data_IF_584215937209
#
_entry.id   IF_584215937209
#
_cell.length_a   1.000
_cell.length_b   1.000
_cell.length_c   1.000
_cell.angle_alpha   90.00
_cell.angle_beta   90.00
_cell.angle_gamma   90.00
#
_symmetry.space_group_name_H-M   'P 1'
#
loop_
_entity.id
_entity.type
_entity.pdbx_description
1 polymer ?
#
# COMPACT_ATOMS: atom_id res chain seq x y z
N UNK A 1 -25.01 30.31 57.11
CA UNK A 1 -25.70 30.24 55.28
C UNK A 1 -24.53 30.57 54.67
N UNK A 2 -24.09 32.38 54.65
CA UNK A 2 -23.38 33.03 53.48
C UNK A 2 -22.05 31.58 53.69
N UNK A 3 -21.55 31.35 54.52
CA UNK A 3 -19.59 30.31 54.68
C UNK A 3 -20.09 29.02 53.96
N UNK A 4 -21.44 28.57 54.18
CA UNK A 4 -21.99 27.40 53.49
C UNK A 4 -22.34 27.92 52.21
N UNK A 5 -22.88 28.33 51.64
CA UNK A 5 -22.55 28.95 49.77
C UNK A 5 -21.50 29.29 49.23
N UNK A 6 -21.04 30.03 49.82
CA UNK A 6 -19.31 30.07 49.88
C UNK A 6 -18.71 28.65 49.56
N UNK A 7 -18.25 28.00 50.34
CA UNK A 7 -18.32 26.97 50.20
C UNK A 7 -18.55 26.12 48.96
N UNK A 8 -19.87 25.48 48.74
CA UNK A 8 -20.31 25.12 48.18
C UNK A 8 -19.97 25.65 46.32
N UNK A 9 -19.63 27.12 46.16
CA UNK A 9 -19.36 27.41 44.91
C UNK A 9 -17.73 27.17 44.68
N UNK A 10 -17.05 27.25 45.65
CA UNK A 10 -15.53 26.62 45.66
C UNK A 10 -15.43 25.47 45.39
N UNK A 11 -16.24 24.85 45.87
CA UNK A 11 -16.42 23.15 45.79
C UNK A 11 -16.69 22.97 43.72
N UNK A 12 -17.63 23.22 43.53
CA UNK A 12 -17.97 23.35 42.45
C UNK A 12 -17.04 24.16 41.40
N UNK A 13 -16.49 25.36 41.41
CA UNK A 13 -15.67 25.95 40.40
C UNK A 13 -14.29 24.74 40.63
N UNK A 14 -13.77 24.12 41.66
CA UNK A 14 -12.84 23.41 41.85
C UNK A 14 -13.29 21.66 41.06
N UNK A 15 -14.49 21.40 41.01
CA UNK A 15 -14.54 20.43 40.53
C UNK A 15 -14.99 20.34 39.01
N UNK A 16 -14.99 21.43 38.26
CA UNK A 16 -15.35 22.01 37.54
C UNK A 16 -14.06 21.72 36.36
N UNK A 17 -13.13 22.19 37.43
CA UNK A 17 -11.45 22.36 37.16
C UNK A 17 -11.19 21.05 36.96
N UNK A 18 -11.12 20.53 37.45
CA UNK A 18 -10.58 18.83 37.85
C UNK A 18 -11.23 17.99 36.74
N UNK A 19 -12.62 18.39 36.01
CA UNK A 19 -13.07 17.68 35.33
C UNK A 19 -12.63 18.19 34.00
N UNK A 20 -12.30 19.09 33.73
CA UNK A 20 -11.89 19.75 32.54
C UNK A 20 -10.64 19.62 32.24
N UNK A 21 -9.49 19.65 33.57
CA UNK A 21 -8.19 19.25 33.19
C UNK A 21 -8.21 17.67 33.12
N UNK A 22 -9.00 16.79 33.42
CA UNK A 22 -9.05 15.40 32.86
C UNK A 22 -9.44 15.35 32.13
N UNK A 23 -10.38 15.96 31.08
CA UNK A 23 -10.97 15.87 29.61
C UNK A 23 -9.47 16.19 28.77
N UNK A 24 -8.47 17.12 29.05
CA UNK A 24 -7.69 17.19 28.19
C UNK A 24 -6.79 16.26 28.44
N UNK A 25 -6.50 15.84 29.46
CA UNK A 25 -5.65 14.97 29.59
C UNK A 25 -5.72 13.32 28.90
N UNK A 26 -7.22 13.08 29.20
CA UNK A 26 -7.28 12.00 28.32
C UNK A 26 -7.45 12.37 26.54
N UNK A 27 -7.74 12.99 26.15
CA UNK A 27 -7.15 13.91 24.97
C UNK A 27 -6.34 13.47 24.51
N UNK A 28 -5.28 14.46 25.23
CA UNK A 28 -4.00 14.21 24.96
C UNK A 28 -3.06 12.66 25.04
N UNK A 29 -3.81 12.02 26.05
CA UNK A 29 -3.27 10.05 25.82
C UNK A 29 -3.72 9.74 24.32
N UNK A 30 -5.07 9.90 24.18
CA UNK A 30 -5.66 9.27 23.08
C UNK A 30 -4.64 9.58 21.76
N UNK A 31 -4.75 10.75 22.00
CA UNK A 31 -3.72 11.11 20.21
C UNK A 31 -2.45 10.91 20.55
N UNK A 32 -1.69 10.62 21.49
CA UNK A 32 -0.05 10.20 21.93
C UNK A 32 -0.40 8.39 21.33
N UNK A 33 -1.16 7.82 21.97
CA UNK A 33 -1.55 6.65 21.43
C UNK A 33 -2.16 6.15 20.24
N UNK A 34 -2.77 6.89 19.57
CA UNK A 34 -3.06 6.54 17.59
C UNK A 34 -1.84 7.23 16.88
N UNK A 35 -1.17 7.84 17.57
CA UNK A 35 0.66 8.24 17.20
C UNK A 35 1.19 7.50 17.22
N UNK A 36 1.45 6.73 18.03
CA UNK A 36 2.15 5.63 18.32
C UNK A 36 1.73 4.19 17.47
N UNK A 37 0.28 3.93 17.52
CA UNK A 37 -0.25 2.56 16.75
C UNK A 37 0.06 2.88 14.88
N UNK A 38 -0.46 4.44 14.51
CA UNK A 38 0.00 4.60 13.45
C UNK A 38 1.41 4.27 13.02
N UNK A 39 2.51 4.56 13.93
CA UNK A 39 3.97 4.72 13.54
C UNK A 39 4.45 3.37 13.65
N UNK A 40 3.56 2.57 14.11
CA UNK A 40 3.65 0.58 13.97
C UNK A 40 3.20 0.12 13.00
N UNK A 41 2.37 0.82 12.32
CA UNK A 41 1.86 0.38 10.81
C UNK A 41 2.22 0.64 9.97
N UNK A 42 2.60 1.92 10.04
CA UNK A 42 3.50 2.61 9.12
C UNK A 42 5.02 1.36 8.99
N UNK A 43 5.64 1.61 9.85
CA UNK A 43 7.10 1.21 10.26
C UNK A 43 6.80 -0.21 9.70
N UNK A 44 5.90 -1.26 10.10
CA UNK A 44 5.89 -2.42 9.82
C UNK A 44 5.21 -2.71 7.87
N UNK A 45 4.23 -2.09 7.51
CA UNK A 45 4.66 -1.42 6.07
C UNK A 45 5.48 -1.60 5.23
N UNK A 46 6.67 -0.38 5.61
CA UNK A 46 7.69 -0.07 5.16
C UNK A 46 8.76 -0.64 5.24
N UNK A 47 9.01 -1.66 6.90
CA UNK A 47 9.91 -2.24 6.54
C UNK A 47 10.24 -3.64 5.71
N UNK A 48 8.70 -4.14 5.55
CA UNK A 48 8.60 -5.38 4.92
C UNK A 48 8.37 -4.63 3.04
N UNK A 49 8.23 -3.55 3.11
CA UNK A 49 8.10 -3.01 1.25
C UNK A 49 9.56 -2.89 0.78
N UNK A 50 10.57 -2.66 1.73
CA UNK A 50 12.04 -1.90 2.00
C UNK A 50 12.72 -3.57 1.86
N UNK A 51 12.66 -3.99 2.71
CA UNK A 51 13.24 -5.77 2.34
C UNK A 51 13.29 -6.36 1.15
N UNK A 52 11.77 -6.57 0.91
CA UNK A 52 11.36 -6.98 -0.70
C UNK A 52 12.63 -6.06 -1.67
N UNK A 53 12.06 -5.01 -2.10
CA UNK A 53 12.74 -4.01 -2.56
C UNK A 53 14.45 -3.84 -2.92
N UNK A 54 14.89 -3.99 -1.84
CA UNK A 54 16.46 -4.70 -1.16
C UNK A 54 16.80 -5.90 -2.13
N UNK A 55 16.12 -7.26 -2.07
CA UNK A 55 16.02 -8.24 -2.27
C UNK A 55 15.72 -8.75 -3.73
N UNK A 56 15.16 -7.45 -4.68
CA UNK A 56 14.45 -7.61 -5.57
C UNK A 56 15.29 -8.34 -6.62
N UNK A 57 14.77 -9.36 -7.56
CA UNK A 57 15.79 -9.47 -8.50
C UNK A 57 14.78 -9.72 -9.95
N UNK A 58 15.98 -8.94 -10.79
CA UNK A 58 15.53 -8.98 -11.92
C UNK A 58 16.67 -9.33 -12.89
N UNK A 59 16.75 -9.26 -14.32
CA UNK A 59 17.76 -9.29 -15.20
C UNK A 59 17.72 -8.43 -16.40
N UNK A 60 18.33 -8.15 -16.94
CA UNK A 60 18.33 -7.39 -18.26
C UNK A 60 19.53 -8.27 -19.31
N UNK A 61 18.40 -9.16 -19.97
CA UNK A 61 18.96 -10.46 -21.03
C UNK A 61 18.29 -9.95 -22.27
N UNK A 62 17.44 -8.91 -22.59
CA UNK A 62 16.93 -8.34 -23.45
C UNK A 62 15.68 -9.29 -23.88
N UNK A 63 15.28 -9.96 -23.23
CA UNK A 63 13.87 -10.75 -23.15
C UNK A 63 12.93 -9.39 -23.13
N UNK A 64 11.61 -9.96 -23.38
CA UNK A 64 10.42 -9.40 -23.22
C UNK A 64 9.95 -9.35 -21.67
N UNK A 65 10.64 -10.62 -21.27
CA UNK A 65 9.77 -11.17 -19.64
C UNK A 65 10.02 -9.72 -18.78
N UNK A 66 8.61 -10.01 -17.90
CA UNK A 66 8.40 -8.27 -16.87
C UNK A 66 9.18 -9.26 -15.62
N UNK A 67 9.78 -8.20 -15.12
CA UNK A 67 10.42 -8.01 -13.69
C UNK A 67 10.18 -7.65 -12.78
N UNK A 68 9.54 -6.24 -13.07
CA UNK A 68 8.67 -5.22 -12.08
C UNK A 68 7.29 -5.18 -12.90
N UNK A 69 6.01 -4.88 -12.40
CA UNK A 69 5.28 -3.94 -13.00
C UNK A 69 4.62 -3.20 -11.52
N UNK A 70 4.33 -1.67 -11.91
CA UNK A 70 3.62 -0.95 -11.09
C UNK A 70 3.02 -0.38 -12.06
N UNK A 71 1.31 0.03 -11.34
CA UNK A 71 0.57 0.48 -11.68
C UNK A 71 -0.17 1.19 -11.34
N UNK A 72 -0.97 2.53 -11.45
CA UNK A 72 -1.76 3.02 -10.58
C UNK A 72 -3.23 1.70 -10.27
N UNK A 73 -3.74 1.57 -9.26
CA UNK A 73 -4.97 0.40 -8.64
C UNK A 73 -5.70 0.26 -9.69
N UNK A 74 -6.27 -0.05 -10.79
CA UNK A 74 -7.29 -0.37 -11.95
C UNK A 74 -8.28 0.35 -11.44
N UNK A 75 -8.85 -0.20 -10.04
CA UNK A 75 -10.32 0.18 -9.24
C UNK A 75 -10.02 1.71 -9.02
N UNK A 76 -9.33 2.62 -9.01
CA UNK A 76 -9.15 3.75 -8.83
C UNK A 76 -9.30 4.65 -10.13
N UNK A 77 -9.10 3.75 -11.36
CA UNK A 77 -9.25 4.11 -12.74
C UNK A 77 -10.84 4.31 -12.71
N UNK A 78 -11.31 3.24 -12.69
CA UNK A 78 -12.41 2.97 -13.52
C UNK A 78 -13.27 3.51 -12.66
N UNK A 79 -13.78 4.25 -12.73
CA UNK A 79 -14.80 5.19 -12.56
C UNK A 79 -16.55 4.70 -11.88
N UNK A 80 -16.02 3.50 -11.91
CA UNK A 80 -17.37 2.24 -11.84
C UNK A 80 -17.76 1.84 -10.54
N UNK A 81 -19.49 2.26 -10.16
CA UNK A 81 -19.72 1.73 -8.81
C UNK A 81 -19.67 0.73 -8.05
N UNK A 82 -19.38 -0.30 -8.89
CA UNK A 82 -19.09 -1.49 -8.74
C UNK A 82 -17.64 -1.34 -7.92
N UNK A 83 -16.85 -0.23 -8.34
CA UNK A 83 -14.77 -0.27 -7.52
C UNK A 83 -14.82 0.53 -6.85
N UNK A 84 -15.91 0.99 -6.08
CA UNK A 84 -16.28 2.59 -5.28
C UNK A 84 -15.92 1.27 -4.04
N UNK A 85 -16.67 0.19 -3.50
CA UNK A 85 -16.24 -0.02 -2.60
C UNK A 85 -14.67 -0.82 -1.93
N UNK A 86 -13.84 -1.23 -2.49
CA UNK A 86 -12.48 -1.53 -2.47
C UNK A 86 -11.32 -0.27 -2.05
N UNK A 87 -12.14 0.87 -2.35
CA UNK A 87 -11.06 2.35 -2.88
C UNK A 87 -11.02 3.38 -1.08
N UNK A 88 -12.51 3.18 -0.77
CA UNK A 88 -12.88 4.12 0.11
C UNK A 88 -14.60 4.28 -0.03
N UNK A 89 -15.26 5.07 1.02
CA UNK A 89 -16.29 6.21 0.51
C UNK A 89 -16.21 6.75 -0.37
N UNK A 90 -17.61 6.50 -1.27
CA UNK A 90 -17.81 7.17 -2.51
C UNK A 90 -17.05 8.70 -2.53
N UNK A 91 -17.26 9.31 -1.17
CA UNK A 91 -16.56 11.37 -1.19
C UNK A 91 -14.86 11.16 -0.67
N UNK A 92 -14.81 10.47 -0.14
CA UNK A 92 -13.25 9.79 0.64
C UNK A 92 -12.56 8.51 -0.24
N UNK A 93 -12.55 8.24 -1.49
CA UNK A 93 -11.45 7.31 -2.30
C UNK A 93 -10.24 7.55 -1.76
N UNK A 94 -9.05 6.45 -1.95
CA UNK A 94 -7.69 6.79 -1.97
C UNK A 94 -7.47 7.14 -3.31
N UNK A 95 -7.00 8.28 -3.32
CA UNK A 95 -6.00 8.76 -4.76
C UNK A 95 -4.64 8.37 -5.06
N UNK A 96 -4.15 7.71 -4.23
CA UNK A 96 -2.72 6.93 -4.62
C UNK A 96 -2.95 5.73 -3.95
N UNK A 97 -2.70 4.55 -4.96
CA UNK A 97 -2.79 3.44 -4.66
C UNK A 97 -2.20 2.60 -5.84
N UNK A 98 -0.85 2.54 -4.95
CA UNK A 98 -0.23 1.79 -6.89
C UNK A 98 -0.67 0.20 -6.66
N UNK A 99 -0.74 -0.46 -7.68
CA UNK A 99 -0.33 -2.09 -7.63
C UNK A 99 1.21 -2.35 -7.67
N UNK A 100 1.83 -3.39 -7.22
CA UNK A 100 3.15 -3.25 -7.39
C UNK A 100 3.23 -4.84 -7.61
N UNK A 101 3.67 -5.23 -8.21
CA UNK A 101 4.45 -6.77 -8.87
C UNK A 101 5.73 -7.11 -8.90
N UNK A 102 6.40 -7.48 -8.50
CA UNK A 102 7.87 -8.12 -8.62
C UNK A 102 8.40 -9.24 -8.41
N UNK A 103 9.32 -9.37 -8.25
CA UNK A 103 10.67 -10.41 -7.30
C UNK A 103 11.69 -10.34 -6.54
N UNK A 104 11.47 -10.93 -6.03
CA UNK A 104 12.15 -10.45 -4.30
C UNK A 104 12.76 -11.78 -4.21
N UNK A 105 14.21 -11.98 -3.44
CA UNK A 105 14.58 -13.15 -3.07
C UNK A 105 14.31 -13.71 -1.27
N UNK A 106 12.97 -13.46 -1.15
CA UNK A 106 12.35 -13.86 0.24
C UNK A 106 12.11 -15.29 0.22
N UNK A 107 13.13 -15.78 1.36
CA UNK A 107 13.21 -17.75 1.12
C UNK A 107 12.12 -17.95 2.47
N UNK A 108 11.31 -17.19 3.38
CA UNK A 108 10.63 -17.26 4.24
C UNK A 108 9.18 -18.06 4.33
N UNK A 109 9.03 -18.62 2.80
CA UNK A 109 7.71 -19.47 2.61
C UNK A 109 8.58 -21.13 1.76
N UNK A 110 8.17 -21.87 2.93
CA UNK A 110 8.56 -23.19 2.42
C UNK A 110 7.23 -23.96 2.99
N UNK A 111 6.77 -24.12 1.83
CA UNK A 111 5.66 -25.04 1.32
C UNK A 111 5.55 -26.28 2.16
N UNK A 112 6.78 -27.02 2.74
CA UNK A 112 7.31 -28.27 3.67
C UNK A 112 7.39 -29.13 2.37
N UNK A 113 7.65 -29.02 1.45
CA UNK A 113 7.92 -29.95 0.55
C UNK A 113 9.30 -30.08 0.11
N UNK A 114 10.28 -30.43 1.04
CA UNK A 114 11.50 -30.18 0.56
C UNK A 114 11.85 -32.34 -0.71
N UNK A 115 12.40 -31.81 -1.69
CA UNK A 115 12.93 -33.02 -2.48
C UNK A 115 11.33 -33.97 -3.33
N UNK A 116 10.56 -32.60 -2.87
CA UNK A 116 9.34 -33.76 -3.68
C UNK A 116 9.38 -33.46 -5.39
N UNK A 117 8.45 -34.32 -5.99
CA UNK A 117 8.45 -34.72 -7.36
C UNK A 117 7.67 -32.55 -7.77
N UNK A 118 7.41 -32.28 -7.28
CA UNK A 118 7.04 -30.57 -7.41
C UNK A 118 8.13 -29.61 -6.99
N UNK A 119 9.17 -29.96 -6.31
CA UNK A 119 10.27 -28.85 -6.10
C UNK A 119 10.99 -28.45 -6.96
N UNK A 120 10.91 -27.19 -7.61
CA UNK A 120 11.57 -26.92 -9.33
C UNK A 120 12.71 -26.25 -8.53
N UNK A 121 12.91 -25.95 -6.91
CA UNK A 121 14.17 -25.26 -6.23
C UNK A 121 14.20 -23.80 -7.33
N UNK A 122 14.34 -22.63 -5.86
CA UNK A 122 14.25 -21.40 -6.03
C UNK A 122 14.39 -20.75 -5.18
N UNK A 123 15.14 -19.74 -4.68
CA UNK A 123 14.49 -18.56 -3.97
C UNK A 123 13.93 -17.45 -4.16
N UNK A 124 13.36 -17.36 -5.19
CA UNK A 124 12.98 -15.99 -5.81
C UNK A 124 11.52 -16.39 -5.76
N UNK A 125 10.65 -15.41 -5.03
CA UNK A 125 9.31 -15.31 -5.16
C UNK A 125 8.71 -14.24 -5.48
N UNK A 126 7.63 -14.04 -6.69
CA UNK A 126 6.96 -13.19 -6.71
C UNK A 126 5.98 -12.64 -5.61
N UNK A 127 6.23 -11.46 -5.78
CA UNK A 127 5.33 -10.29 -4.44
C UNK A 127 4.20 -9.30 -4.96
N UNK A 128 3.35 -9.14 -4.32
CA UNK A 128 2.27 -7.96 -4.91
C UNK A 128 1.72 -7.62 -3.91
N UNK A 129 1.54 -5.87 -3.81
CA UNK A 129 1.73 -4.96 -2.81
C UNK A 129 0.25 -4.29 -3.34
N UNK A 130 -0.98 -4.59 -2.64
CA UNK A 130 -1.88 -3.52 -2.78
C UNK A 130 -2.81 -3.01 -1.56
N UNK A 131 -3.75 -1.90 -2.36
CA UNK A 131 -4.26 -1.06 -1.09
C UNK A 131 -6.04 -1.77 -1.10
N UNK A 132 -6.72 -1.95 -0.20
CA UNK A 132 -8.14 -1.96 -0.73
C UNK A 132 -8.72 -1.69 1.06
N UNK A 133 -10.09 -0.88 0.63
CA UNK A 133 -10.46 -0.81 1.83
C UNK A 133 -11.58 -1.75 1.80
N UNK A 134 -12.04 -2.37 3.17
CA UNK A 134 -12.33 -3.59 3.22
C UNK A 134 -12.39 -4.74 4.37
N UNK A 135 -13.46 -5.33 5.38
CA UNK A 135 -13.18 -5.96 6.15
C UNK A 135 -12.86 -6.94 6.21
N UNK A 136 -11.58 -7.63 7.03
CA UNK A 136 -10.88 -8.51 7.16
C UNK A 136 -11.44 -9.63 7.75
N UNK A 137 -12.60 -8.86 8.87
CA UNK A 137 -12.61 -10.20 9.20
C UNK A 137 -13.64 -11.27 9.13
N UNK A 138 -14.57 -10.92 8.25
CA UNK A 138 -15.86 -11.32 7.04
C UNK A 138 -15.51 -12.27 6.02
N UNK A 139 -14.41 -11.97 5.86
CA UNK A 139 -14.06 -12.70 4.94
C UNK A 139 -14.13 -12.99 3.03
N UNK A 140 -15.38 -11.62 3.33
CA UNK A 140 -16.70 -12.06 2.11
C UNK A 140 -16.12 -11.31 0.94
N UNK A 141 -16.50 -12.19 -0.15
CA UNK A 141 -16.42 -12.09 -1.48
C UNK A 141 -15.56 -10.55 -2.08
N UNK A 142 -14.60 -10.97 -3.39
CA UNK A 142 -14.27 -9.87 -3.75
C UNK A 142 -14.63 -8.11 -4.03
N UNK A 143 -16.13 -8.63 -3.71
CA UNK A 143 -16.65 -7.00 -3.69
C UNK A 143 -17.39 -6.56 -2.50
N UNK A 144 -17.09 -7.65 -1.57
CA UNK A 144 -17.91 -6.68 -0.27
C UNK A 144 -17.04 -6.31 0.45
N UNK A 145 -17.43 -4.99 1.01
CA UNK A 145 -16.64 -3.86 2.18
C UNK A 145 -16.96 -4.62 3.04
N UNK A 146 -18.18 -5.23 3.66
CA UNK A 146 -18.19 -6.34 5.09
C UNK A 146 -18.38 -5.08 6.10
N UNK A 147 -18.66 -5.51 7.33
CA UNK A 147 -19.48 -4.93 8.04
C UNK A 147 -18.67 -3.86 8.94
N UNK A 148 -17.36 -4.06 9.05
CA UNK A 148 -15.80 -3.55 9.39
C UNK A 148 -14.63 -3.27 8.61
N UNK A 149 -15.19 -2.22 7.52
CA UNK A 149 -14.05 -2.27 6.76
C UNK A 149 -13.46 -0.99 6.81
N UNK A 150 -11.62 -1.46 6.66
CA UNK A 150 -10.59 -0.91 7.19
C UNK A 150 -9.78 -0.43 5.97
N UNK A 151 -8.61 0.95 5.78
CA UNK A 151 -7.57 0.89 4.93
C UNK A 151 -6.37 -0.07 5.04
N UNK A 152 -6.62 -1.74 4.28
CA UNK A 152 -5.58 -2.53 4.56
C UNK A 152 -4.91 -2.71 3.39
N UNK A 153 -3.44 -2.73 3.65
CA UNK A 153 -2.07 -2.70 2.73
C UNK A 153 -2.00 -4.39 2.75
N UNK A 154 -2.19 -5.03 1.44
CA UNK A 154 -2.25 -6.42 1.69
C UNK A 154 -0.42 -6.49 1.15
N UNK A 155 0.32 -8.15 1.17
CA UNK A 155 1.34 -8.11 0.78
C UNK A 155 0.85 -9.93 0.44
N UNK A 156 1.07 -10.16 -0.68
CA UNK A 156 0.78 -11.49 -1.56
C UNK A 156 2.04 -11.62 -1.75
N UNK A 157 2.36 -12.57 -0.81
CA UNK A 157 3.87 -13.20 -1.34
C UNK A 157 3.68 -15.00 -2.28
N UNK A 158 4.19 -15.13 -3.55
CA UNK A 158 3.51 -16.34 -4.31
C UNK A 158 5.11 -17.43 -3.60
N UNK A 159 4.58 -18.82 -3.20
CA UNK A 159 5.72 -19.66 -3.54
C UNK A 159 7.01 -19.79 -4.72
N UNK A 160 8.44 -20.05 -3.85
CA UNK A 160 8.60 -20.05 -5.48
C UNK A 160 8.79 -21.20 -6.19
N UNK A 161 7.87 -22.08 -5.62
CA UNK A 161 7.37 -23.50 -7.18
C UNK A 161 6.68 -22.81 -7.84
N UNK A 162 5.31 -22.31 -7.54
CA UNK A 162 4.30 -21.59 -7.93
C UNK A 162 4.79 -20.22 -8.75
N UNK A 163 6.05 -19.49 -8.30
CA UNK A 163 6.65 -18.18 -9.06
C UNK A 163 7.21 -18.73 -10.31
N UNK A 164 8.03 -20.06 -10.24
CA UNK A 164 8.84 -20.29 -11.33
C UNK A 164 7.89 -21.41 -11.86
N UNK A 165 6.70 -22.08 -12.08
CA UNK A 165 5.59 -22.22 -12.75
C UNK A 165 5.01 -21.54 -13.69
N UNK A 166 4.10 -20.35 -12.77
CA UNK A 166 3.53 -19.52 -13.66
C UNK A 166 3.52 -18.13 -13.76
N UNK A 167 4.49 -17.43 -12.82
CA UNK A 167 5.29 -16.09 -12.87
C UNK A 167 6.46 -15.73 -13.53
N UNK A 168 7.62 -16.29 -13.74
CA UNK A 168 8.90 -16.05 -14.16
C UNK A 168 8.75 -16.53 -15.41
N UNK A 169 9.14 -15.47 -16.56
CA UNK A 169 9.42 -15.65 -17.84
C UNK A 169 8.27 -14.75 -18.51
N UNK A 170 6.79 -14.61 -17.97
CA UNK A 170 5.55 -14.10 -18.52
C UNK A 170 5.97 -12.59 -19.40
N UNK A 171 5.38 -11.88 -19.98
CA UNK A 171 5.46 -11.06 -20.81
C UNK A 171 4.97 -10.19 -20.15
N UNK A 172 3.54 -10.73 -19.16
CA UNK A 172 2.34 -9.74 -18.94
C UNK A 172 2.38 -10.72 -17.32
N UNK A 173 2.68 -9.94 -16.32
CA UNK A 173 2.38 -10.65 -14.96
C UNK A 173 0.78 -10.59 -14.32
N UNK A 174 0.01 -9.35 -14.56
CA UNK A 174 -1.33 -9.64 -14.38
C UNK A 174 -2.03 -10.24 -15.33
N UNK A 175 -1.81 -11.06 -16.50
CA UNK A 175 -2.73 -11.67 -17.52
C UNK A 175 -1.54 -12.92 -18.16
N UNK A 176 -1.07 -13.99 -17.56
CA UNK A 176 0.17 -15.08 -17.82
C UNK A 176 -0.70 -15.72 -19.22
N UNK A 177 0.38 -16.15 -20.14
CA UNK A 177 -0.01 -16.88 -21.50
C UNK A 177 -0.42 -17.91 -20.38
N UNK A 178 -1.27 -19.05 -21.00
CA UNK A 178 -1.75 -20.02 -20.83
C UNK A 178 -0.83 -21.11 -21.54
N UNK A 179 -0.04 -22.43 -20.30
CA UNK A 179 -0.74 -22.94 -19.23
C UNK A 179 -0.53 -22.34 -18.04
N UNK A 180 -0.06 -21.31 -17.94
CA UNK A 180 0.34 -20.03 -16.79
C UNK A 180 -0.76 -19.98 -16.01
N UNK A 181 -1.27 -19.94 -14.55
CA UNK A 181 -2.07 -19.33 -13.81
C UNK A 181 -1.76 -18.06 -13.02
N UNK A 182 -3.05 -17.10 -13.57
CA UNK A 182 -2.54 -15.92 -13.19
C UNK A 182 -2.70 -16.30 -11.28
N UNK A 183 -1.37 -15.58 -10.69
CA UNK A 183 -1.34 -15.79 -9.14
C UNK A 183 -1.87 -14.49 -8.65
N UNK A 184 -2.03 -13.80 -9.63
CA UNK A 184 -2.45 -11.70 -9.25
C UNK A 184 -3.43 -11.99 -9.37
N UNK A 185 -4.54 -12.07 -8.30
CA UNK A 185 -6.05 -12.26 -8.97
C UNK A 185 -6.68 -11.06 -7.40
N UNK A 186 -7.62 -10.72 -7.07
CA UNK A 186 -8.81 -10.10 -6.39
C UNK A 186 -8.53 -11.19 -5.77
N UNK A 187 -8.94 -12.30 -5.64
CA UNK A 187 -9.59 -13.40 -4.39
C UNK A 187 -8.01 -13.95 -4.05
N UNK A 188 -7.21 -14.06 -4.30
CA UNK A 188 -5.39 -14.32 -3.88
C UNK A 188 -5.33 -13.16 -3.34
N UNK A 189 -5.01 -11.95 -3.32
CA UNK A 189 -4.24 -10.69 -3.10
C UNK A 189 -4.77 -10.00 -1.68
N UNK A 190 -6.22 -10.62 -2.08
CA UNK A 190 -6.86 -9.92 -0.69
C UNK A 190 -7.65 -11.08 0.62
N UNK A 191 -6.87 -11.62 0.81
CA UNK A 191 -6.77 -12.83 2.06
C UNK A 191 -6.43 -12.33 3.33
N UNK A 192 -7.19 -12.84 4.22
CA UNK A 192 -6.81 -12.36 5.36
C UNK A 192 -5.28 -12.90 5.88
N UNK A 193 -4.41 -13.88 5.35
CA UNK A 193 -3.12 -14.01 5.28
C UNK A 193 -2.52 -12.75 4.86
N UNK A 194 -2.61 -12.58 3.85
CA UNK A 194 -1.74 -11.40 3.18
C UNK A 194 -1.98 -10.04 3.61
N UNK A 195 -2.78 -9.91 4.80
CA UNK A 195 -3.15 -8.57 5.24
C UNK A 195 -1.35 -8.47 6.08
N UNK A 196 -0.73 -7.18 5.51
CA UNK A 196 0.61 -6.64 6.26
C UNK A 196 0.05 -5.46 7.08
N UNK A 197 -0.60 -4.68 6.68
CA UNK A 197 -0.92 -3.33 8.26
C UNK A 197 -2.25 -2.87 7.60
N UNK A 198 -2.87 -2.21 8.53
CA UNK A 198 -4.56 -1.73 8.54
C UNK A 198 -4.21 -0.01 8.70
N UNK A 199 -4.90 0.57 8.36
CA UNK A 199 -5.31 1.97 8.24
C UNK A 199 -4.16 3.14 7.60
N UNK A 200 -3.43 2.31 6.39
CA UNK A 200 -2.83 2.61 5.45
C UNK A 200 -3.73 3.17 4.55
N UNK A 201 -3.65 4.66 4.47
CA UNK A 201 -4.88 5.55 3.60
C UNK A 201 -4.55 5.62 1.87
N UNK A 202 -3.42 5.86 2.18
CA UNK A 202 -2.34 6.24 0.92
C UNK A 202 -1.28 5.63 1.00
N UNK A 203 -0.90 4.63 -0.48
CA UNK A 203 0.84 4.23 -0.63
C UNK A 203 1.22 5.16 -2.03
N UNK A 204 2.14 5.97 -1.96
CA UNK A 204 2.51 6.63 -2.88
C UNK A 204 4.41 6.06 -3.32
N UNK A 205 4.22 5.25 -4.78
CA UNK A 205 5.95 4.57 -4.57
C UNK A 205 6.35 5.19 -6.07
N UNK A 206 8.03 6.25 -5.61
CA UNK A 206 8.70 6.47 -6.64
C UNK A 206 9.79 5.78 -7.10
N UNK A 207 9.68 5.55 -8.30
CA UNK A 207 11.21 4.93 -9.20
C UNK A 207 12.11 5.74 -9.44
N UNK A 208 13.13 5.92 -8.81
CA UNK A 208 14.70 6.49 -9.23
C UNK A 208 15.12 5.70 -10.33
N UNK A 209 15.10 6.34 -11.66
CA UNK A 209 15.70 5.79 -12.59
C UNK A 209 17.01 7.05 -12.99
N UNK A 210 18.37 6.21 -13.01
CA UNK A 210 19.17 6.56 -13.41
C UNK A 210 19.69 6.84 -14.89
N UNK A 211 19.84 7.70 -15.70
CA UNK A 211 20.36 8.29 -16.74
C UNK A 211 21.41 9.32 -16.77
N UNK A 212 21.80 8.91 -18.59
CA UNK A 212 22.68 9.93 -18.55
C UNK A 212 23.06 11.62 -18.20
N UNK A 213 21.82 11.76 -18.32
CA UNK A 213 21.51 13.73 -17.92
C UNK A 213 21.31 13.51 -16.32
N UNK A 214 21.23 12.17 -15.59
CA UNK A 214 21.12 12.31 -13.69
C UNK A 214 19.58 11.71 -13.86
N UNK A 215 19.13 11.62 -12.43
CA UNK A 215 18.29 11.10 -11.92
C UNK A 215 16.98 11.84 -12.52
N UNK A 216 15.78 10.53 -13.02
CA UNK A 216 14.30 10.70 -13.41
C UNK A 216 13.53 10.24 -12.27
N UNK A 217 12.54 10.59 -11.97
CA UNK A 217 11.52 9.99 -11.06
C UNK A 217 10.07 10.06 -11.27
N UNK A 218 9.57 8.98 -11.21
CA UNK A 218 8.61 8.32 -12.21
C UNK A 218 7.56 7.79 -11.01
N UNK A 219 6.65 9.18 -10.35
CA UNK A 219 5.77 8.43 -9.31
C UNK A 219 4.46 7.96 -9.67
N UNK A 220 4.18 6.78 -9.56
CA UNK A 220 2.84 6.15 -9.97
C UNK A 220 1.74 6.65 -9.01
N UNK A 221 0.60 7.22 -10.06
CA UNK A 221 -0.14 7.56 -9.29
C UNK A 221 -1.81 8.08 -10.32
N UNK A 222 -2.82 8.70 -10.01
CA UNK A 222 -3.59 9.33 -10.90
C UNK A 222 -2.84 10.51 -11.40
N UNK A 223 -2.84 10.80 -13.02
CA UNK A 223 -2.53 12.32 -13.22
C UNK A 223 -3.09 12.84 -12.92
N UNK A 224 -2.87 13.94 -11.70
CA UNK A 224 -3.04 15.20 -11.74
C UNK A 224 -2.14 15.87 -12.10
N UNK A 225 -1.29 15.89 -12.40
CA UNK A 225 -0.18 16.89 -12.52
C UNK A 225 0.49 16.03 -13.19
N UNK A 226 2.14 17.08 -13.45
CA UNK A 226 2.77 16.79 -14.65
C UNK A 226 4.27 15.65 -14.05
N UNK A 227 3.92 15.21 -13.44
CA UNK A 227 4.84 14.39 -12.51
C UNK A 227 4.56 12.48 -12.13
N UNK A 228 3.27 12.41 -12.62
CA UNK A 228 2.65 11.45 -12.40
C UNK A 228 2.40 10.40 -13.54
N UNK A 229 2.90 9.40 -13.38
CA UNK A 229 2.97 8.00 -14.01
C UNK A 229 1.97 7.24 -13.92
N UNK A 230 1.06 6.61 -14.94
CA UNK A 230 0.06 5.66 -14.95
C UNK A 230 0.47 3.98 -14.16
N UNK A 231 1.58 4.01 -15.38
CA UNK A 231 2.52 2.88 -15.03
C UNK A 231 3.73 2.61 -15.36
N UNK A 232 4.95 1.83 -14.84
CA UNK A 232 5.99 1.66 -15.18
C UNK A 232 6.28 0.32 -14.82
N UNK A 233 6.69 -0.22 -16.04
CA UNK A 233 7.12 -1.94 -16.43
C UNK A 233 8.80 -2.01 -16.40
N UNK A 234 9.39 -2.59 -15.44
CA UNK A 234 10.91 -3.46 -16.10
C UNK A 234 10.66 -4.47 -16.28
N UNK A 235 10.86 -4.53 -17.87
CA UNK A 235 11.45 -5.98 -18.85
C UNK A 235 13.01 -6.14 -19.31
N UNK A 236 13.42 -7.23 -18.74
CA UNK A 236 14.47 -7.97 -19.86
C UNK A 236 15.24 -6.93 -20.66
N UNK A 237 14.57 -6.16 -21.66
CA UNK A 237 14.51 -5.18 -22.47
C UNK A 237 15.18 -3.75 -22.03
N UNK A 238 14.23 -3.19 -21.35
CA UNK A 238 14.57 -2.15 -20.44
C UNK A 238 12.95 -1.94 -19.63
N UNK A 239 12.98 -0.64 -19.65
CA UNK A 239 12.24 0.18 -18.58
C UNK A 239 11.28 0.78 -19.86
N UNK A 240 9.93 0.83 -19.51
CA UNK A 240 8.53 0.93 -19.80
C UNK A 240 7.62 1.73 -19.28
N UNK A 241 7.23 3.15 -19.63
CA UNK A 241 6.29 4.07 -18.96
C UNK A 241 5.08 4.50 -19.63
N UNK A 242 4.39 4.75 -18.66
CA UNK A 242 2.90 5.36 -19.46
C UNK A 242 2.49 6.58 -18.40
N UNK A 243 1.87 7.50 -19.28
CA UNK A 243 1.88 9.08 -18.32
C UNK A 243 0.02 8.74 -18.21
N UNK A 244 -0.69 7.96 -18.68
CA UNK A 244 -2.39 7.84 -18.36
C UNK A 244 -2.66 6.42 -18.98
N UNK A 245 -3.96 6.20 -18.60
CA UNK A 245 -4.48 4.65 -19.12
C UNK A 245 -4.64 4.72 -20.52
N UNK A 246 -5.04 5.61 -21.29
CA UNK A 246 -4.93 5.54 -22.53
C UNK A 246 -4.00 5.90 -23.51
N UNK A 247 -1.91 6.28 -22.74
CA UNK A 247 -1.25 6.41 -23.40
C UNK A 247 -0.78 5.41 -23.82
N UNK A 248 0.42 5.59 -25.05
CA UNK A 248 1.26 4.45 -25.38
C UNK A 248 2.24 4.09 -24.42
N UNK A 249 2.74 2.87 -24.23
CA UNK A 249 4.11 2.80 -23.57
C UNK A 249 5.07 3.84 -24.04
N UNK A 250 5.72 4.38 -23.84
CA UNK A 250 6.93 4.76 -23.91
C UNK A 250 8.59 3.99 -22.99
N UNK A 251 9.44 3.99 -24.48
CA UNK A 251 10.64 3.09 -23.82
C UNK A 251 11.76 4.28 -23.05
N UNK A 252 12.06 3.94 -21.81
CA UNK A 252 12.46 4.66 -21.10
C UNK A 252 13.93 4.44 -20.62
N UNK A 253 15.00 4.94 -21.63
CA UNK A 253 16.32 5.05 -21.29
C UNK A 253 16.75 4.84 -19.56
N UNK A 254 17.62 4.13 -18.98
CA UNK A 254 17.93 4.07 -17.45
C UNK A 254 18.21 2.99 -17.12
N UNK A 255 18.66 3.18 -16.09
CA UNK A 255 18.81 1.67 -15.06
C UNK A 255 18.02 2.16 -13.33
N UNK A 256 17.16 1.26 -13.20
CA UNK A 256 16.39 1.22 -11.38
C UNK A 256 17.46 1.34 -10.67
N UNK A 257 17.69 2.45 -10.03
CA UNK A 257 18.80 2.76 -9.00
C UNK A 257 18.46 2.87 -7.10
N UNK A 258 16.81 3.16 -7.01
CA UNK A 258 16.15 3.25 -5.50
C UNK A 258 14.82 3.71 -5.79
N UNK A 259 14.22 2.97 -5.12
CA UNK A 259 12.48 3.04 -5.03
C UNK A 259 12.31 3.81 -3.67
N UNK A 260 11.72 5.16 -3.80
CA UNK A 260 10.94 5.85 -2.29
C UNK A 260 9.31 5.43 -2.50
N UNK A 261 9.47 4.87 -0.87
CA UNK A 261 8.12 4.51 -0.59
C UNK A 261 7.69 5.28 0.55
N UNK A 262 6.30 6.14 -0.08
CA UNK A 262 5.50 6.92 0.75
C UNK A 262 4.35 6.55 1.30
N UNK A 263 3.70 6.39 2.79
CA UNK A 263 2.79 5.55 3.49
C UNK A 263 1.90 6.79 3.94
N UNK A 264 0.50 7.04 4.02
CA UNK A 264 -0.04 7.88 4.64
C UNK A 264 -0.96 6.86 5.58
N UNK A 265 -0.77 7.16 7.13
CA UNK A 265 -1.25 6.47 8.21
C UNK A 265 -2.56 7.00 8.74
N UNK A 266 -4.12 6.61 8.57
CA UNK A 266 -4.78 7.80 8.91
C UNK A 266 -4.91 7.09 11.07
N UNK A 267 -5.00 8.01 11.56
CA UNK A 267 -5.51 7.66 13.34
C UNK A 267 -6.92 6.97 13.04
N UNK A 268 -7.14 6.05 14.48
CA UNK A 268 -8.51 6.11 14.63
C UNK A 268 -9.80 7.04 14.72
N UNK A 269 -9.13 8.06 15.25
CA UNK A 269 -10.29 9.09 14.93
C UNK A 269 -10.38 9.66 13.64
N UNK A 270 -9.59 9.35 13.03
CA UNK A 270 -9.90 9.83 11.26
C UNK A 270 -10.15 8.75 10.34
N UNK A 271 -10.27 7.55 10.81
CA UNK A 271 -11.10 6.52 10.53
C UNK A 271 -12.43 6.51 10.60
N UNK A 272 -13.01 7.09 11.88
CA UNK A 272 -14.09 7.55 12.06
C UNK A 272 -15.14 8.54 11.13
N UNK A 273 -13.97 9.33 11.03
CA UNK A 273 -13.88 10.43 10.00
C UNK A 273 -13.95 10.47 8.74
N UNK A 274 -13.80 9.49 7.86
CA UNK A 274 -13.84 8.97 6.71
C UNK A 274 -15.48 8.48 6.38
N UNK A 275 -16.09 7.97 7.57
CA UNK A 275 -17.66 7.59 7.52
C UNK A 275 -18.36 8.87 7.62
N UNK A 276 -17.94 9.69 8.77
CA UNK A 276 -18.83 10.77 9.00
C UNK A 276 -18.96 11.69 7.75
N UNK A 277 -19.66 12.60 7.20
CA UNK A 277 -19.91 13.57 6.41
C UNK A 277 -19.45 14.82 7.12
N UNK A 278 -19.40 15.68 6.15
CA UNK A 278 -18.56 17.60 6.78
C UNK A 278 -17.38 17.56 6.67
N UNK A 279 -16.71 16.75 6.33
CA UNK A 279 -15.06 16.71 5.95
C UNK A 279 -14.39 16.02 4.92
N UNK A 280 -13.71 17.04 3.80
CA UNK A 280 -13.15 16.85 2.72
C UNK A 280 -12.00 15.66 3.10
N UNK A 281 -11.64 14.91 1.94
CA UNK A 281 -10.32 14.15 2.06
C UNK A 281 -9.17 14.84 2.31
N UNK A 282 -9.02 15.98 1.95
CA UNK A 282 -7.84 16.85 2.33
C UNK A 282 -7.57 17.41 3.55
N UNK A 283 -9.12 18.23 4.27
CA UNK A 283 -8.49 17.80 5.66
C UNK A 283 -8.61 16.44 6.70
N UNK A 284 -9.49 15.49 6.01
CA UNK A 284 -8.97 14.60 7.05
C UNK A 284 -7.53 13.77 7.23
N UNK A 285 -6.73 14.19 6.12
CA UNK A 285 -5.44 13.86 5.49
C UNK A 285 -4.68 14.47 6.48
N UNK A 286 -4.83 16.05 6.37
CA UNK A 286 -4.01 17.18 7.13
C UNK A 286 -4.09 17.01 8.62
N UNK A 287 -5.52 16.83 9.11
CA UNK A 287 -5.59 16.51 10.75
C UNK A 287 -5.46 15.31 11.51
N UNK A 288 -5.48 14.23 10.56
CA UNK A 288 -5.79 13.20 10.76
C UNK A 288 -4.58 11.80 10.72
N UNK A 289 -4.30 12.48 9.16
CA UNK A 289 -2.72 11.29 8.37
C UNK A 289 -1.63 11.73 9.09
N UNK A 290 -0.93 10.73 9.24
CA UNK A 290 0.53 10.80 9.52
C UNK A 290 1.36 10.54 8.32
N UNK A 291 2.26 11.00 7.34
CA UNK A 291 3.01 10.77 6.42
C UNK A 291 4.38 10.20 7.14
N UNK A 292 4.82 8.60 6.18
CA UNK A 292 6.04 8.35 6.48
C UNK A 292 6.93 8.06 5.10
N UNK A 293 7.64 8.16 4.76
CA UNK A 293 8.83 7.98 3.57
C UNK A 293 10.06 7.39 3.93
N UNK A 294 10.18 6.46 3.00
CA UNK A 294 11.66 5.58 2.97
C UNK A 294 11.98 5.81 1.80
N UNK A 295 12.99 5.63 1.69
CA UNK A 295 13.86 5.72 0.69
C UNK A 295 14.97 4.39 0.47
N UNK A 296 14.86 3.57 -0.63
CA UNK A 296 15.47 1.78 -0.57
C UNK A 296 16.55 2.28 -2.01
N UNK A 297 17.54 1.56 -1.64
CA UNK A 297 18.21 1.18 -3.20
C UNK A 297 18.22 0.11 -3.66
N UNK A 298 18.08 -0.23 -5.00
CA UNK A 298 17.82 -1.55 -5.51
C UNK A 298 19.15 -1.94 -6.07
N UNK A 299 19.21 -3.52 -6.38
CA UNK A 299 20.31 -3.81 -6.76
C UNK A 299 20.49 -3.48 -8.03
N UNK A 300 21.57 -3.29 -8.44
CA UNK A 300 22.09 -2.41 -9.60
C UNK A 300 21.29 -3.93 -11.25
N UNK A 301 21.11 -4.10 -11.99
CA UNK A 301 20.65 -5.05 -12.84
C UNK A 301 21.58 -4.67 -14.10
#
# INVERSE_FOLDING_TARGET
LLELMVAMSVTVILLGMVTFMTGVSMDGYKGSRDKVVAGRQAKEALDAITKDFEAMVARADGSDNMWLYAEVEPKLVADNAANTTLVGPANKKITNAPRLIFFTGAPDRYDGDIGGTNDNGGDVSAVAYRLAYRDQISGTAANAVGAFPSFTLYRHLVDPDATFTNVLGQVNLTAPVAPAVNQFTDALDFTAENVLAENIYELTVTFLVQRSNGVKRFTIGQNTGTQQYHSLVIKGNGILSKADSASTEVAEAGQLVGVEIGVTVLSERGLVMTEKGGMTREDIIKDYGIHYTHTVNVPRF
#
